data_IF_614388266045
#
_entry.id   IF_614388266045
#
_cell.length_a   1.000
_cell.length_b   1.000
_cell.length_c   1.000
_cell.angle_alpha   90.00
_cell.angle_beta   90.00
_cell.angle_gamma   90.00
#
_symmetry.space_group_name_H-M   'P 1'
#
loop_
_entity.id
_entity.type
_entity.pdbx_description
1 polymer ?
#
# COMPACT_ATOMS: atom_id res chain seq x y z
N UNK A 1 -12.67 -3.90 8.79
CA UNK A 1 -12.01 -3.53 7.30
C UNK A 1 -11.30 -2.11 7.96
N UNK A 2 -12.16 -1.53 8.68
CA UNK A 2 -12.07 -0.09 9.25
C UNK A 2 -10.77 -0.34 10.78
N UNK A 3 -11.40 -1.33 11.09
CA UNK A 3 -10.77 -1.68 12.56
C UNK A 3 -9.33 -2.57 12.41
N UNK A 4 -8.89 -3.36 11.08
CA UNK A 4 -7.56 -3.99 10.33
C UNK A 4 -6.83 -2.83 10.17
N UNK A 5 -7.37 -1.65 9.54
CA UNK A 5 -6.86 -0.72 9.23
C UNK A 5 -6.08 0.23 9.46
N UNK A 6 -6.78 0.79 11.00
CA UNK A 6 -5.86 1.27 12.27
C UNK A 6 -5.23 0.09 13.03
N UNK A 7 -5.10 -1.28 12.77
CA UNK A 7 -4.11 -1.44 13.37
C UNK A 7 -3.58 -1.95 12.89
N UNK A 8 -3.50 -1.89 11.31
CA UNK A 8 -2.08 -1.72 10.65
C UNK A 8 -1.25 -0.60 10.59
N UNK A 9 -2.05 0.47 10.85
CA UNK A 9 -1.51 1.84 10.92
C UNK A 9 -0.78 2.25 12.25
N UNK A 10 -0.98 1.66 13.07
CA UNK A 10 -0.54 1.04 14.84
C UNK A 10 0.56 0.43 14.37
N UNK A 11 0.86 -0.45 13.78
CA UNK A 11 2.02 -1.09 13.74
C UNK A 11 2.87 -0.61 13.01
N UNK A 12 2.63 0.06 11.47
CA UNK A 12 3.13 1.19 11.07
C UNK A 12 3.85 2.24 11.38
N UNK A 13 3.65 2.85 12.60
CA UNK A 13 3.68 4.08 12.99
C UNK A 13 4.87 3.65 14.23
N UNK A 14 5.23 2.33 14.59
CA UNK A 14 6.04 1.55 15.59
C UNK A 14 7.18 1.14 14.73
N UNK A 15 7.34 0.92 13.02
CA UNK A 15 8.16 0.23 12.36
C UNK A 15 7.81 -0.83 12.37
N UNK A 16 7.09 -1.70 12.98
CA UNK A 16 6.69 -3.31 12.84
C UNK A 16 5.84 -3.48 11.56
N UNK A 17 6.75 -3.37 10.79
CA UNK A 17 6.26 -3.05 8.85
C UNK A 17 6.20 -4.64 8.77
N UNK A 18 6.66 -5.80 9.07
CA UNK A 18 5.99 -7.72 9.24
C UNK A 18 4.63 -7.60 9.83
N UNK A 19 4.30 -7.29 10.93
CA UNK A 19 2.70 -7.07 11.41
C UNK A 19 2.54 -6.45 10.64
N UNK A 20 2.69 -4.98 10.45
CA UNK A 20 1.61 -3.83 9.64
C UNK A 20 1.29 -4.91 8.52
N UNK A 21 2.54 -5.63 7.45
CA UNK A 21 1.71 -6.09 6.52
C UNK A 21 0.71 -7.27 6.73
N UNK A 22 0.95 -8.53 7.48
CA UNK A 22 -0.28 -9.51 7.91
C UNK A 22 -1.59 -8.60 8.52
N UNK A 23 -1.62 -7.44 8.93
CA UNK A 23 -2.63 -7.06 9.22
C UNK A 23 -2.78 -6.31 8.01
N UNK A 24 -2.78 -5.68 7.19
CA UNK A 24 -3.35 -5.01 5.99
C UNK A 24 -3.14 -6.58 4.69
N UNK A 25 -2.60 -6.91 4.55
CA UNK A 25 -3.26 -8.71 3.57
C UNK A 25 -4.32 -9.15 4.64
N UNK A 26 -4.72 -9.03 5.56
CA UNK A 26 -5.74 -9.74 6.10
C UNK A 26 -6.74 -8.90 5.43
N UNK A 27 -6.77 -7.09 5.55
CA UNK A 27 -7.96 -6.05 5.31
C UNK A 27 -8.13 -6.46 3.84
N UNK A 28 -7.40 -6.62 3.12
CA UNK A 28 -7.57 -6.79 1.89
C UNK A 28 -8.01 -7.72 1.23
N UNK A 29 -7.55 -9.39 1.87
CA UNK A 29 -8.51 -10.25 1.91
C UNK A 29 -10.30 -10.11 1.73
N UNK A 30 -9.81 -9.73 2.62
CA UNK A 30 -11.92 -9.12 3.41
C UNK A 30 -12.58 -8.60 2.34
N UNK A 31 -11.54 -7.20 2.12
CA UNK A 31 -12.20 -6.67 0.74
C UNK A 31 -11.34 -5.97 -0.38
N UNK A 32 -10.76 -6.76 -1.29
CA UNK A 32 -10.18 -6.32 -2.31
C UNK A 32 -10.01 -5.26 -2.69
N UNK A 33 -11.62 -4.71 -2.47
CA UNK A 33 -11.57 -2.99 -2.67
C UNK A 33 -11.15 -1.69 -2.22
N UNK A 34 -10.69 -2.27 -0.96
CA UNK A 34 -9.84 -1.82 0.20
C UNK A 34 -8.83 -0.59 0.12
N UNK A 35 -8.68 0.40 -0.34
CA UNK A 35 -7.54 1.27 -1.03
C UNK A 35 -6.80 1.66 -0.15
N UNK A 36 -7.53 1.84 0.77
CA UNK A 36 -6.80 2.11 2.01
C UNK A 36 -5.22 1.40 2.83
N UNK A 37 -5.75 -0.22 3.08
CA UNK A 37 -5.61 -1.21 3.15
C UNK A 37 -4.37 -1.51 2.05
N UNK A 38 -4.86 -1.48 0.79
CA UNK A 38 -3.80 -1.78 0.04
C UNK A 38 -2.92 -0.66 0.01
N UNK A 39 -3.09 0.54 0.04
CA UNK A 39 -1.88 1.52 0.60
C UNK A 39 -1.03 1.32 1.43
N UNK A 40 -1.58 0.65 2.62
CA UNK A 40 -0.71 0.38 3.84
C UNK A 40 0.27 -0.89 3.46
N UNK A 41 -0.41 -1.73 2.52
CA UNK A 41 0.41 -2.96 2.50
C UNK A 41 1.48 -2.47 1.21
N UNK A 42 1.18 -1.85 0.05
CA UNK A 42 2.49 -1.27 -0.36
C UNK A 42 3.58 -0.74 0.50
N UNK A 43 2.91 -0.10 1.87
CA UNK A 43 3.86 1.01 2.68
C UNK A 43 4.93 0.02 3.41
N UNK A 44 3.89 -1.01 3.53
CA UNK A 44 5.07 -2.19 4.11
C UNK A 44 5.87 -3.14 3.73
N UNK A 45 5.71 -3.46 2.27
CA UNK A 45 6.17 -3.82 1.42
C UNK A 45 7.26 -3.09 0.85
N UNK A 46 7.36 -1.67 0.82
CA UNK A 46 8.41 -1.07 0.33
C UNK A 46 9.23 -1.02 1.66
N UNK A 47 9.19 -0.48 2.56
CA UNK A 47 9.93 -0.62 3.92
C UNK A 47 10.71 -2.26 4.30
N UNK A 48 10.10 -3.32 3.79
CA UNK A 48 10.53 -4.49 3.78
C UNK A 48 11.30 -4.89 2.79
N UNK A 49 11.49 -4.08 1.73
CA UNK A 49 12.80 -3.85 0.84
C UNK A 49 11.78 -5.16 -0.28
N UNK A 50 10.79 -5.48 -0.61
CA UNK A 50 10.01 -6.03 -1.02
C UNK A 50 9.29 -5.37 -2.44
N UNK A 51 9.90 -4.15 -3.07
CA UNK A 51 9.83 -3.33 -3.75
C UNK A 51 8.79 -3.73 -5.30
N UNK A 52 9.20 -4.47 -5.64
CA UNK A 52 8.49 -5.35 -7.10
C UNK A 52 7.10 -5.39 -6.10
N UNK A 53 6.72 -6.36 -4.95
CA UNK A 53 5.36 -6.54 -4.39
C UNK A 53 5.08 -5.55 -4.01
N UNK A 54 5.27 -4.54 -3.43
CA UNK A 54 5.09 -2.60 -3.18
C UNK A 54 4.26 -2.03 -4.49
N UNK A 55 5.11 -2.40 -5.76
CA UNK A 55 4.57 -1.55 -6.98
C UNK A 55 3.41 -2.48 -7.84
N UNK A 56 3.42 -3.53 -7.18
CA UNK A 56 2.01 -4.08 -7.99
C UNK A 56 0.69 -3.96 -7.02
N UNK A 57 1.04 -4.30 -5.62
CA UNK A 57 -0.31 -3.77 -5.12
C UNK A 57 -0.73 -2.51 -5.20
N UNK A 58 0.00 -1.63 -5.06
CA UNK A 58 0.06 0.12 -5.36
C UNK A 58 -0.64 0.42 -6.89
N UNK A 59 -0.37 -0.43 -7.73
CA UNK A 59 -0.59 -0.35 -9.07
C UNK A 59 -2.48 -0.95 -9.35
N UNK A 60 -2.54 -2.03 -8.32
CA UNK A 60 -4.25 -2.22 -8.23
C UNK A 60 -4.77 -1.44 -7.77
N UNK A 61 -4.33 -0.63 -6.76
CA UNK A 61 -4.64 0.64 -5.79
C UNK A 61 -5.22 1.71 -6.97
N UNK A 62 -4.24 2.32 -7.64
CA UNK A 62 -4.37 3.33 -8.38
C UNK A 62 -5.55 3.02 -9.30
N UNK A 63 -5.80 1.34 -10.24
CA UNK A 63 -6.47 1.35 -10.60
C UNK A 63 -8.17 1.29 -9.88
N UNK A 64 -8.53 1.07 -9.00
CA UNK A 64 -9.58 1.21 -8.56
C UNK A 64 -9.82 2.57 -8.13
N UNK A 65 -8.71 3.37 -7.74
CA UNK A 65 -9.17 4.89 -7.27
C UNK A 65 -9.55 5.54 -8.75
N UNK A 66 -8.61 5.23 -9.93
CA UNK A 66 -9.36 5.49 -11.27
C UNK A 66 -11.25 5.51 -11.37
N UNK A 67 -11.44 4.01 -11.38
CA UNK A 67 -12.74 3.72 -11.51
C UNK A 67 -13.65 3.64 -10.87
N UNK A 68 -13.09 4.66 -9.20
CA UNK A 68 -13.92 5.63 -8.27
C UNK A 68 -13.82 6.94 -8.95
N UNK A 69 -13.40 7.26 -9.49
CA UNK A 69 -13.00 8.61 -10.20
C UNK A 69 -12.40 9.17 -8.98
N UNK A 70 -11.89 9.22 -8.30
CA UNK A 70 -10.50 9.23 -7.71
C UNK A 70 -8.86 9.45 -7.72
N UNK A 71 -9.27 10.28 -8.97
CA UNK A 71 -7.95 10.97 -9.59
C UNK A 71 -6.80 11.60 -8.58
N UNK A 72 -7.27 12.23 -7.77
CA UNK A 72 -6.31 12.58 -7.02
C UNK A 72 -5.53 11.89 -5.55
N UNK A 73 -6.12 11.00 -5.58
CA UNK A 73 -5.23 10.25 -4.47
C UNK A 73 -4.79 8.68 -5.55
N UNK A 74 -5.32 8.51 -7.06
CA UNK A 74 -4.50 8.00 -7.44
C UNK A 74 -3.41 8.11 -8.48
N UNK A 75 -3.04 9.68 -8.05
CA UNK A 75 -2.02 10.33 -8.67
C UNK A 75 -0.89 10.70 -7.35
N UNK A 76 -1.50 10.43 -6.38
CA UNK A 76 -0.68 10.21 -4.68
C UNK A 76 0.35 9.72 -4.76
N UNK A 77 -0.87 8.49 -5.05
CA UNK A 77 -0.41 6.69 -5.30
C UNK A 77 0.77 6.53 -6.21
N UNK A 78 0.53 6.94 -7.09
CA UNK A 78 1.55 6.95 -8.82
C UNK A 78 2.46 7.91 -8.38
N UNK A 79 2.70 8.87 -7.88
CA UNK A 79 4.14 9.22 -6.88
C UNK A 79 4.71 8.35 -6.21
N UNK A 80 4.35 7.61 -5.18
CA UNK A 80 4.92 6.67 -4.56
C UNK A 80 5.33 5.78 -5.35
N UNK A 81 4.32 4.92 -6.32
CA UNK A 81 5.18 4.19 -7.05
C UNK A 81 6.13 4.83 -8.05
N UNK A 82 6.72 5.99 -8.54
CA UNK A 82 7.64 6.55 -9.37
C UNK A 82 8.61 6.50 -8.31
N UNK A 83 8.64 6.92 -6.90
CA UNK A 83 9.81 7.26 -6.20
C UNK A 83 10.45 5.82 -5.76
N UNK A 84 9.53 4.71 -5.73
CA UNK A 84 9.87 3.24 -5.06
C UNK A 84 10.62 3.05 -6.17
N UNK A 85 10.35 3.19 -7.80
CA UNK A 85 11.59 2.54 -8.73
C UNK A 85 12.48 3.62 -9.14
N UNK A 86 12.35 5.03 -8.69
CA UNK A 86 13.33 5.66 -9.32
C UNK A 86 14.61 5.06 -8.00
N UNK A 87 14.44 5.05 -6.98
CA UNK A 87 15.41 4.12 -5.45
C UNK A 87 15.80 2.90 -5.68
N UNK A 88 15.09 1.84 -6.51
CA UNK A 88 15.49 0.63 -7.04
C UNK A 88 16.80 0.87 -8.28
N UNK A 89 16.70 2.18 -9.03
CA UNK A 89 17.60 1.77 -9.67
C UNK A 89 19.00 2.83 -9.71
N UNK A 90 19.31 2.84 -8.40
CA UNK A 90 19.97 3.49 -7.72
C UNK A 90 21.05 2.39 -7.22
N UNK A 91 21.26 1.41 -7.07
CA UNK A 91 21.34 0.16 -6.46
C UNK A 91 22.17 -0.25 -7.11
#
# INVERSE_FOLDING_TARGET
MLALNGLGELYSSQSRWEEALKVYEQAVKIEASYTDAQLGQGQALWQLGRDREAVQVLTLAVEQLIDREDVWRAIAVSNLIQQIERMQDLV
#
